data_IF_276988132939
#
_entry.id   IF_276988132939
#
_cell.length_a   1.000
_cell.length_b   1.000
_cell.length_c   1.000
_cell.angle_alpha   90.00
_cell.angle_beta   90.00
_cell.angle_gamma   90.00
#
_symmetry.space_group_name_H-M   'P 1'
#
loop_
_entity.id
_entity.type
_entity.pdbx_description
1 polymer ?
#
# COMPACT_ATOMS: atom_id res chain seq x y z
N UNK A 1 16.69 7.01 -8.38
CA UNK A 1 17.39 6.75 -7.13
C UNK A 1 18.51 7.97 -6.73
N UNK A 2 19.57 8.64 -7.56
CA UNK A 2 20.33 10.07 -7.14
C UNK A 2 19.24 11.10 -7.37
N UNK A 3 18.61 11.11 -7.60
CA UNK A 3 17.29 12.50 -7.31
C UNK A 3 16.67 12.55 -6.29
N UNK A 4 16.15 11.31 -6.26
CA UNK A 4 15.00 10.74 -4.83
C UNK A 4 15.73 10.91 -3.54
N UNK A 5 17.00 11.05 -3.60
CA UNK A 5 17.43 11.26 -2.56
C UNK A 5 17.65 12.60 -1.59
N UNK A 6 17.86 13.88 -2.72
CA UNK A 6 17.80 15.34 -2.95
C UNK A 6 16.32 15.80 -2.67
N UNK A 7 15.60 15.44 -3.11
CA UNK A 7 13.71 15.31 -2.75
C UNK A 7 13.70 14.91 -1.36
N UNK A 8 14.40 13.97 -0.49
CA UNK A 8 14.00 13.52 0.63
C UNK A 8 15.16 14.56 2.10
N UNK A 9 15.87 15.28 1.71
CA UNK A 9 16.84 16.20 2.29
C UNK A 9 16.47 17.63 2.09
N UNK A 10 15.65 18.16 0.85
CA UNK A 10 15.21 19.15 1.13
C UNK A 10 13.51 19.14 2.36
N UNK A 11 13.07 18.12 2.00
CA UNK A 11 11.42 17.57 3.10
C UNK A 11 12.12 17.17 4.62
N UNK A 12 13.01 16.85 4.54
CA UNK A 12 14.02 17.03 5.98
C UNK A 12 14.01 17.71 6.73
N UNK A 13 13.81 19.04 5.81
CA UNK A 13 14.40 20.38 6.22
C UNK A 13 12.83 21.01 7.00
N UNK A 14 11.53 20.17 6.45
CA UNK A 14 10.66 21.19 7.05
C UNK A 14 10.50 19.82 7.76
N UNK A 15 10.40 18.81 7.69
CA UNK A 15 9.93 17.85 8.75
C UNK A 15 10.43 18.08 10.34
N UNK A 16 12.17 18.63 10.27
CA UNK A 16 12.91 18.74 11.83
C UNK A 16 12.85 20.31 11.93
N UNK A 17 12.58 21.48 11.21
CA UNK A 17 11.78 22.83 11.85
C UNK A 17 10.32 22.46 12.37
N UNK A 18 9.53 21.67 12.18
CA UNK A 18 8.18 22.00 13.02
C UNK A 18 7.96 20.54 13.95
N UNK A 19 8.26 21.15 15.18
CA UNK A 19 8.51 20.27 16.41
C UNK A 19 6.91 19.51 16.72
N UNK A 20 6.12 18.92 15.17
CA UNK A 20 5.26 17.98 15.26
C UNK A 20 5.39 17.00 15.26
N UNK A 21 6.31 16.23 15.77
CA UNK A 21 6.91 14.73 15.77
C UNK A 21 5.54 14.01 17.21
N UNK A 22 5.15 14.98 17.81
CA UNK A 22 4.76 15.06 19.17
C UNK A 22 2.82 14.42 19.56
N UNK A 23 2.18 14.49 19.17
CA UNK A 23 1.00 14.29 18.73
C UNK A 23 0.24 13.77 17.86
N UNK A 24 -0.22 12.20 17.99
CA UNK A 24 -1.55 11.72 17.54
C UNK A 24 -1.42 10.90 16.61
N UNK A 25 -0.44 9.92 16.26
CA UNK A 25 -0.52 8.61 15.74
C UNK A 25 0.08 7.23 16.33
N UNK A 26 -0.88 6.18 16.58
CA UNK A 26 -0.51 5.43 17.33
C UNK A 26 0.72 4.43 16.15
N UNK A 27 1.86 4.08 16.60
CA UNK A 27 3.47 3.18 16.45
C UNK A 27 4.08 3.86 15.10
N UNK A 28 4.93 4.79 15.45
CA UNK A 28 6.30 4.81 15.70
C UNK A 28 6.95 6.21 15.91
N UNK A 29 6.92 5.47 17.53
CA UNK A 29 7.14 6.67 18.16
C UNK A 29 9.05 6.61 18.68
N UNK A 30 9.77 7.18 17.86
CA UNK A 30 11.07 7.09 17.82
C UNK A 30 11.01 8.22 17.24
N UNK A 31 12.01 9.31 17.57
CA UNK A 31 12.18 10.65 17.24
C UNK A 31 12.87 10.57 15.91
N UNK A 32 13.48 9.77 15.56
CA UNK A 32 14.23 9.79 14.00
C UNK A 32 13.64 8.64 13.36
N UNK A 33 12.34 8.55 13.00
CA UNK A 33 11.72 7.36 12.32
C UNK A 33 10.89 8.56 11.36
N UNK A 34 10.93 8.72 10.56
CA UNK A 34 10.09 9.51 8.81
C UNK A 34 9.09 8.19 8.75
N UNK A 35 7.94 8.30 8.38
CA UNK A 35 7.02 7.33 7.79
C UNK A 35 6.54 8.33 6.40
N UNK A 36 6.35 6.83 5.37
CA UNK A 36 5.51 6.89 4.21
C UNK A 36 4.53 6.44 3.39
N UNK A 37 3.89 7.45 2.77
CA UNK A 37 2.33 6.66 2.52
C UNK A 37 2.61 6.68 0.92
N UNK A 38 2.51 5.00 0.56
CA UNK A 38 2.69 5.01 -0.50
C UNK A 38 1.18 5.08 -2.25
N UNK A 39 0.91 5.91 -2.54
CA UNK A 39 -0.26 5.51 -3.41
C UNK A 39 0.16 4.96 -4.99
N UNK A 40 -0.37 4.21 -5.25
CA UNK A 40 -0.51 3.35 -6.59
C UNK A 40 -1.63 3.66 -7.65
N UNK A 41 -1.28 4.01 -8.91
CA UNK A 41 -2.24 4.91 -9.75
C UNK A 41 -2.29 3.85 -11.27
N UNK A 42 -2.99 3.54 -12.09
CA UNK A 42 -3.06 3.59 -13.04
C UNK A 42 -3.34 4.32 -14.36
N UNK A 43 -2.51 4.66 -15.26
CA UNK A 43 -2.74 5.26 -16.65
C UNK A 43 -3.13 4.57 -17.63
N UNK A 44 -3.63 4.68 -18.32
CA UNK A 44 -4.20 4.37 -20.05
C UNK A 44 -4.09 5.53 -21.18
N UNK A 45 -2.47 5.04 -21.40
CA UNK A 45 -2.10 6.13 -22.83
C UNK A 45 -2.58 6.23 -23.96
N UNK A 46 -3.54 5.11 -23.96
CA UNK A 46 -4.54 4.80 -25.38
C UNK A 46 -5.87 5.71 -25.29
N UNK A 47 -6.53 6.14 -26.29
CA UNK A 47 -7.81 6.76 -26.43
C UNK A 47 -9.00 5.48 -26.12
N UNK A 48 -9.73 5.88 -24.90
CA UNK A 48 -10.37 4.81 -24.50
C UNK A 48 -11.52 4.34 -25.17
N UNK A 49 -11.57 4.80 -26.62
CA UNK A 49 -12.52 4.38 -27.00
C UNK A 49 -11.87 3.65 -28.72
N UNK A 50 -10.75 3.47 -28.84
CA UNK A 50 -10.30 2.91 -30.17
C UNK A 50 -10.29 1.41 -29.49
N UNK A 51 -9.99 0.48 -30.83
CA UNK A 51 -9.92 -0.88 -30.99
C UNK A 51 -8.52 -1.56 -30.14
N UNK A 52 -7.81 -1.02 -29.47
CA UNK A 52 -6.67 -1.09 -29.08
C UNK A 52 -6.53 -0.56 -27.45
N UNK A 53 -7.39 -0.19 -26.79
CA UNK A 53 -7.62 -0.14 -25.50
C UNK A 53 -7.22 -1.44 -24.68
N UNK A 54 -5.80 -1.26 -23.65
CA UNK A 54 -5.64 -2.09 -22.78
C UNK A 54 -4.37 -2.37 -23.21
N UNK A 55 -3.62 -2.10 -24.01
CA UNK A 55 -2.34 -2.18 -24.58
C UNK A 55 -1.28 -1.26 -23.45
N UNK A 56 -1.37 -0.26 -23.63
CA UNK A 56 -0.49 0.75 -22.70
C UNK A 56 -0.84 1.69 -21.92
N UNK A 57 -1.00 0.27 -21.09
CA UNK A 57 -1.31 0.96 -19.43
C UNK A 57 0.16 0.70 -18.72
N UNK A 58 0.54 2.00 -17.85
CA UNK A 58 1.28 2.28 -17.02
C UNK A 58 0.53 2.25 -15.72
N UNK A 59 1.42 1.27 -14.41
CA UNK A 59 1.19 1.38 -13.20
C UNK A 59 2.42 2.76 -12.21
N UNK A 60 1.54 3.85 -12.12
CA UNK A 60 2.80 4.38 -11.46
C UNK A 60 2.48 4.31 -9.76
N UNK A 61 3.71 4.30 -9.24
CA UNK A 61 3.58 4.13 -7.66
C UNK A 61 4.58 5.48 -7.12
N UNK A 62 3.56 6.60 -6.09
CA UNK A 62 3.88 7.81 -5.67
C UNK A 62 4.10 7.72 -4.59
N UNK A 63 5.13 8.22 -3.48
CA UNK A 63 4.97 8.45 -1.85
C UNK A 63 4.94 9.57 -1.76
N UNK A 64 4.24 10.05 -0.31
CA UNK A 64 4.20 11.23 0.09
C UNK A 64 4.97 11.12 1.63
N UNK A 65 5.59 12.37 2.25
CA UNK A 65 5.77 12.04 3.81
C UNK A 65 4.87 12.11 4.71
N UNK A 66 4.08 11.34 5.47
CA UNK A 66 3.09 11.08 6.42
C UNK A 66 2.72 12.30 7.71
N UNK A 67 4.38 12.39 7.87
CA UNK A 67 4.47 12.83 9.20
C UNK A 67 4.52 14.44 9.02
N UNK A 68 4.02 15.32 7.68
CA UNK A 68 4.17 16.50 7.19
C UNK A 68 2.61 16.87 7.56
N UNK A 69 2.13 17.95 7.84
CA UNK A 69 1.05 18.69 8.29
C UNK A 69 0.53 18.28 6.87
N UNK A 70 -1.23 17.79 7.26
CA UNK A 70 -2.50 17.51 5.91
C UNK A 70 -2.12 18.39 4.73
N UNK A 71 -1.91 19.99 4.80
CA UNK A 71 -2.00 20.85 3.89
C UNK A 71 -0.80 20.76 2.75
N UNK A 72 0.16 20.36 3.67
CA UNK A 72 1.67 20.22 2.45
C UNK A 72 1.82 18.58 1.98
N UNK A 73 1.08 17.51 2.69
CA UNK A 73 0.84 16.33 2.03
C UNK A 73 -0.11 16.61 0.72
N UNK A 74 -1.40 17.15 0.56
CA UNK A 74 -1.79 17.88 -0.57
C UNK A 74 -1.51 18.23 -1.80
N UNK A 75 -0.21 18.62 -1.28
CA UNK A 75 0.32 19.39 -2.26
C UNK A 75 0.90 18.61 -3.43
N UNK A 76 0.91 19.00 -4.84
CA UNK A 76 1.80 18.57 -6.04
C UNK A 76 3.15 18.61 -5.39
N UNK A 77 3.79 19.67 -5.09
CA UNK A 77 5.23 19.34 -4.44
C UNK A 77 5.64 18.71 -3.60
N UNK A 78 4.87 17.88 -2.62
CA UNK A 78 4.81 17.15 -1.64
C UNK A 78 4.53 15.44 -2.05
N UNK A 79 4.48 15.15 -3.57
CA UNK A 79 4.11 13.69 -3.84
C UNK A 79 5.45 13.57 -4.81
N UNK A 80 5.74 12.56 -4.66
CA UNK A 80 7.37 11.72 -5.35
C UNK A 80 6.94 10.54 -5.98
N UNK A 81 7.62 10.28 -7.68
CA UNK A 81 7.57 9.74 -8.27
C UNK A 81 8.65 8.12 -7.92
N UNK A 82 8.24 7.15 -6.99
CA UNK A 82 8.99 6.15 -6.51
C UNK A 82 9.13 4.54 -7.98
N UNK A 83 8.02 4.48 -8.23
CA UNK A 83 8.10 3.33 -9.73
C UNK A 83 7.49 3.71 -10.64
N UNK A 84 7.83 3.10 -11.98
CA UNK A 84 6.31 3.29 -12.68
C UNK A 84 6.79 1.99 -13.52
N UNK A 85 5.70 1.27 -13.71
CA UNK A 85 6.19 -0.01 -14.88
C UNK A 85 5.09 -0.48 -15.53
N UNK A 86 5.62 -1.37 -16.22
CA UNK A 86 4.12 -1.41 -17.42
C UNK A 86 2.99 -2.42 -17.02
N UNK A 87 1.96 -1.97 -17.04
CA UNK A 87 0.48 -2.90 -16.14
C UNK A 87 0.46 -3.82 -16.73
N UNK A 88 0.87 -5.21 -18.46
CA UNK A 88 0.80 -6.45 -18.78
C UNK A 88 2.33 -6.99 -18.20
N UNK A 89 3.18 -5.91 -17.76
CA UNK A 89 4.04 -7.12 -17.00
C UNK A 89 3.94 -7.44 -15.40
N UNK A 90 2.96 -6.89 -14.93
CA UNK A 90 2.14 -7.72 -13.68
C UNK A 90 1.51 -8.94 -14.01
N UNK A 91 0.95 -8.67 -15.14
CA UNK A 91 0.53 -9.95 -15.26
C UNK A 91 1.34 -11.21 -15.71
N UNK A 92 2.78 -11.04 -16.53
CA UNK A 92 3.93 -12.09 -16.57
C UNK A 92 4.65 -12.46 -15.97
N UNK A 93 5.02 -11.52 -14.66
CA UNK A 93 5.67 -11.29 -13.62
C UNK A 93 5.20 -11.48 -12.38
N UNK A 94 4.31 -11.09 -12.51
CA UNK A 94 3.42 -10.73 -10.57
C UNK A 94 4.09 -9.43 -9.86
N UNK A 95 3.44 -9.10 -9.06
CA UNK A 95 3.53 -8.04 -8.29
C UNK A 95 4.99 -7.88 -7.52
N UNK A 96 5.35 -9.02 -7.23
CA UNK A 96 6.38 -9.52 -6.04
C UNK A 96 7.78 -9.40 -7.46
N UNK A 97 8.29 -9.43 -7.89
CA UNK A 97 9.11 -9.22 -8.68
C UNK A 97 9.30 -7.26 -9.80
N UNK A 98 7.84 -7.00 -9.68
CA UNK A 98 7.80 -5.69 -9.92
C UNK A 98 8.24 -4.74 -8.65
N UNK A 99 7.97 -5.13 -7.35
CA UNK A 99 7.90 -4.03 -6.24
C UNK A 99 9.66 -4.55 -5.45
N UNK A 100 10.11 -5.64 -5.66
CA UNK A 100 11.01 -6.13 -5.34
C UNK A 100 12.23 -4.93 -5.09
N UNK A 101 12.67 -4.64 -5.84
CA UNK A 101 13.27 -3.38 -5.84
C UNK A 101 13.03 -1.99 -4.75
N UNK A 102 11.66 -2.19 -4.90
CA UNK A 102 11.31 -0.96 -3.85
C UNK A 102 11.26 -1.73 -2.62
N UNK A 103 10.66 -2.67 -2.44
CA UNK A 103 11.22 -3.60 -1.26
C UNK A 103 12.28 -3.79 -0.25
N UNK A 104 13.28 -3.88 -1.14
CA UNK A 104 14.70 -3.81 -0.97
C UNK A 104 14.98 -2.43 -0.38
N UNK A 105 14.69 -1.15 -1.26
CA UNK A 105 14.82 0.25 -0.55
C UNK A 105 14.33 0.53 0.46
N UNK A 106 13.25 -0.01 0.64
CA UNK A 106 12.81 0.02 2.13
C UNK A 106 13.21 -0.20 2.91
N UNK A 107 13.65 -1.65 2.93
CA UNK A 107 14.44 -2.24 4.22
C UNK A 107 15.69 -1.38 4.46
N UNK A 108 16.57 -1.29 3.32
CA UNK A 108 17.86 -0.51 3.52
C UNK A 108 17.21 0.74 4.36
N UNK A 109 16.31 1.67 4.01
CA UNK A 109 15.90 3.02 4.66
C UNK A 109 15.25 2.66 5.78
N UNK A 110 14.72 1.58 6.50
CA UNK A 110 14.56 1.34 7.47
C UNK A 110 16.04 1.11 8.49
N UNK A 111 16.55 0.14 7.73
CA UNK A 111 17.66 -0.39 8.71
C UNK A 111 19.02 1.11 8.38
N UNK A 112 19.45 0.90 8.03
CA UNK A 112 20.38 2.23 7.67
C UNK A 112 20.00 3.73 7.70
N UNK A 113 18.96 4.10 7.03
CA UNK A 113 18.27 5.66 7.18
C UNK A 113 19.04 6.60 6.11
N UNK A 114 18.55 7.58 6.32
CA UNK A 114 19.27 8.64 5.70
C UNK A 114 20.18 9.72 6.49
N UNK A 115 21.17 10.51 6.18
CA UNK A 115 21.41 11.44 6.84
C UNK A 115 21.07 12.84 6.54
N UNK A 116 21.15 13.57 7.86
CA UNK A 116 20.30 15.29 7.28
C UNK A 116 20.86 15.74 8.32
N UNK A 117 21.28 16.76 8.18
CA UNK A 117 21.74 17.70 9.21
C UNK A 117 22.68 17.11 10.22
N UNK A 118 23.62 16.36 9.86
CA UNK A 118 24.22 14.89 11.02
C UNK A 118 23.36 14.21 12.16
N UNK A 119 22.05 14.35 11.73
CA UNK A 119 21.50 13.07 12.41
C UNK A 119 21.06 12.09 10.95
N UNK A 120 20.47 11.08 11.81
CA UNK A 120 20.29 9.36 10.68
C UNK A 120 18.87 9.94 11.28
N UNK A 121 17.74 9.65 9.59
CA UNK A 121 16.40 9.39 9.61
C UNK A 121 16.18 8.06 9.21
N UNK A 122 15.67 7.15 10.12
CA UNK A 122 14.98 5.96 9.29
C UNK A 122 13.85 6.43 8.53
N UNK A 123 13.35 5.44 7.43
CA UNK A 123 12.37 5.63 6.56
C UNK A 123 11.38 4.41 7.01
N UNK A 124 10.23 4.41 6.96
CA UNK A 124 9.35 3.53 7.31
C UNK A 124 7.99 3.44 6.22
N UNK A 125 7.35 2.39 5.85
CA UNK A 125 6.31 2.38 5.14
C UNK A 125 4.91 2.56 5.90
N UNK A 126 4.16 3.61 6.28
CA UNK A 126 2.80 3.41 6.80
C UNK A 126 1.97 3.07 6.36
N UNK A 127 1.40 3.18 5.31
CA UNK A 127 0.02 2.73 4.76
C UNK A 127 0.45 2.68 2.66
N UNK A 128 -0.04 1.56 1.89
CA UNK A 128 -0.42 1.91 0.42
C UNK A 128 -2.29 2.09 0.62
N UNK A 129 -2.24 2.80 -0.25
CA UNK A 129 -3.41 3.58 -1.18
C UNK A 129 -3.42 3.34 -2.68
N UNK A 130 -4.74 3.54 -3.13
CA UNK A 130 -4.60 3.41 -4.41
C UNK A 130 -6.38 2.86 -4.75
N UNK A 131 -6.83 2.55 -6.07
CA UNK A 131 -8.00 1.86 -6.09
C UNK A 131 -8.36 0.88 -5.77
N UNK A 132 -9.16 0.30 -5.37
CA UNK A 132 -10.33 -0.70 -4.80
C UNK A 132 -9.87 -2.01 -5.32
N UNK A 133 -9.68 -2.19 -6.65
CA UNK A 133 -9.36 -3.50 -7.82
C UNK A 133 -7.84 -3.35 -7.98
N UNK A 134 -6.97 -2.33 -7.65
CA UNK A 134 -5.30 -1.72 -7.62
C UNK A 134 -4.94 -2.58 -6.55
N UNK A 135 -5.62 -2.55 -5.32
CA UNK A 135 -5.07 -2.42 -3.89
C UNK A 135 -5.52 -3.97 -3.59
N UNK A 136 -6.44 -4.50 -3.86
CA UNK A 136 -7.04 -5.96 -3.90
C UNK A 136 -5.96 -6.73 -4.48
N UNK A 137 -5.95 -6.81 -6.18
CA UNK A 137 -4.70 -7.16 -6.69
C UNK A 137 -3.50 -6.87 -6.23
N UNK A 138 -3.10 -6.30 -5.89
CA UNK A 138 -1.64 -6.07 -4.96
C UNK A 138 -0.98 -6.74 -3.79
N UNK A 139 -2.19 -6.89 -3.13
CA UNK A 139 -2.75 -7.30 -1.59
C UNK A 139 -2.66 -8.80 -1.59
N UNK A 140 -3.24 -8.97 -2.76
CA UNK A 140 -3.09 -10.61 -3.12
C UNK A 140 -4.66 -11.11 -2.60
N UNK A 141 -5.88 -10.57 -2.49
CA UNK A 141 -7.61 -10.36 -2.75
C UNK A 141 -8.01 -10.57 -3.77
N UNK A 142 -9.20 -11.08 -3.54
CA UNK A 142 -9.82 -11.31 -5.27
C UNK A 142 -10.29 -9.60 -5.99
N UNK A 143 -10.43 -9.82 -6.48
CA UNK A 143 -10.24 -8.61 -7.63
C UNK A 143 -12.02 -8.22 -7.48
N UNK A 144 -12.80 -9.30 -7.76
CA UNK A 144 -14.34 -9.55 -7.95
C UNK A 144 -15.11 -9.29 -6.14
N UNK A 145 -15.81 -7.94 -6.91
CA UNK A 145 -16.49 -7.36 -5.68
C UNK A 145 -18.25 -8.27 -5.27
N UNK A 146 -17.88 -9.20 -6.08
CA UNK A 146 -19.37 -9.67 -6.22
C UNK A 146 -19.15 -11.36 -5.32
N UNK A 147 -17.79 -11.61 -4.91
CA UNK A 147 -17.01 -12.94 -4.34
C UNK A 147 -17.67 -12.99 -2.95
N UNK A 148 -17.76 -14.25 -2.54
CA UNK A 148 -18.11 -14.58 -1.63
C UNK A 148 -17.71 -13.95 -0.10
N UNK A 149 -16.03 -13.46 -0.06
CA UNK A 149 -15.24 -12.71 0.65
C UNK A 149 -14.10 -11.99 -0.18
N UNK A 150 -15.17 -10.97 -0.59
CA UNK A 150 -14.80 -10.16 -1.27
C UNK A 150 -14.04 -8.68 -0.42
N UNK A 151 -14.05 -8.84 1.03
CA UNK A 151 -14.12 -7.51 1.75
C UNK A 151 -12.28 -7.43 2.19
N UNK A 152 -11.68 -6.84 2.16
CA UNK A 152 -10.11 -6.55 2.11
C UNK A 152 -9.55 -6.65 4.64
N UNK A 153 -10.87 -6.40 4.57
CA UNK A 153 -10.58 -6.08 5.92
C UNK A 153 -10.79 -7.29 7.07
N UNK A 154 -11.81 -8.17 6.36
CA UNK A 154 -12.51 -8.85 7.23
C UNK A 154 -12.89 -9.86 6.30
N UNK A 155 -13.73 -11.40 7.13
CA UNK A 155 -14.08 -12.17 6.25
C UNK A 155 -15.51 -12.43 6.42
N UNK A 156 -16.58 -11.42 6.43
CA UNK A 156 -17.93 -10.96 6.32
C UNK A 156 -18.49 -12.16 4.73
N UNK A 157 -19.40 -12.67 4.76
CA UNK A 157 -19.74 -13.22 3.67
C UNK A 157 -20.63 -12.46 3.21
N UNK A 158 -20.61 -12.54 1.52
CA UNK A 158 -21.16 -10.69 0.63
C UNK A 158 -22.64 -10.65 1.13
N UNK A 159 -23.44 -12.17 1.47
CA UNK A 159 -24.98 -11.90 1.58
C UNK A 159 -25.54 -11.47 3.00
N UNK A 160 -24.01 -11.16 3.93
CA UNK A 160 -24.65 -10.23 5.37
C UNK A 160 -24.18 -9.15 5.54
N UNK A 161 -23.10 -8.87 4.36
CA UNK A 161 -22.42 -7.65 4.16
C UNK A 161 -23.14 -6.68 4.07
N UNK A 162 -24.21 -6.84 3.34
CA UNK A 162 -25.17 -6.06 3.17
C UNK A 162 -26.31 -5.57 4.30
N UNK A 163 -25.84 -6.32 4.77
CA UNK A 163 -26.98 -6.25 6.71
C UNK A 163 -26.40 -5.96 7.23
N UNK A 164 -25.07 -5.73 7.63
CA UNK A 164 -24.47 -5.86 8.66
C UNK A 164 -23.70 -3.84 8.59
N UNK A 165 -24.16 -3.12 9.37
CA UNK A 165 -24.12 -1.79 9.84
C UNK A 165 -22.70 -1.24 11.16
N UNK A 166 -22.50 -2.55 11.46
CA UNK A 166 -21.03 -2.40 12.62
C UNK A 166 -20.19 -3.73 11.94
N UNK A 167 -18.77 -3.40 12.23
CA UNK A 167 -17.94 -4.55 11.80
C UNK A 167 -18.33 -5.76 13.33
N UNK A 168 -17.62 -6.63 12.63
CA UNK A 168 -17.69 -7.61 13.81
C UNK A 168 -16.21 -8.25 13.67
N UNK A 169 -15.61 -7.74 14.83
CA UNK A 169 -14.67 -7.94 15.69
C UNK A 169 -14.03 -9.48 15.60
N UNK A 170 -15.00 -10.23 15.38
CA UNK A 170 -14.50 -11.67 15.14
C UNK A 170 -14.20 -12.25 13.90
N UNK A 171 -14.48 -11.30 13.25
CA UNK A 171 -14.40 -11.63 11.33
C UNK A 171 -13.50 -10.99 11.16
N UNK A 172 -12.57 -9.87 11.37
CA UNK A 172 -11.55 -9.33 11.14
C UNK A 172 -10.58 -10.09 11.15
N UNK A 173 -10.08 -9.70 9.66
CA UNK A 173 -8.79 -10.36 9.17
C UNK A 173 -7.46 -10.21 10.23
N UNK A 174 -6.45 -10.40 10.76
CA UNK A 174 -5.40 -10.43 11.19
C UNK A 174 -4.64 -11.37 10.81
N UNK A 175 -3.08 -10.90 11.21
CA UNK A 175 -1.75 -11.29 10.44
C UNK A 175 -1.76 -12.81 10.62
N UNK A 176 -1.98 -13.26 11.84
CA UNK A 176 -1.57 -14.76 11.94
C UNK A 176 -2.33 -15.67 10.88
N UNK A 177 -3.61 -15.46 11.20
CA UNK A 177 -5.07 -15.82 10.03
C UNK A 177 -5.15 -15.47 8.60
N UNK A 178 -4.70 -14.83 7.98
CA UNK A 178 -4.20 -14.18 7.05
C UNK A 178 -2.92 -15.38 6.36
N UNK A 179 -1.82 -15.41 6.83
CA UNK A 179 -0.70 -16.27 6.89
C UNK A 179 -1.22 -17.80 6.43
N UNK A 180 -2.02 -17.86 7.37
CA UNK A 180 -2.68 -19.01 7.61
C UNK A 180 -3.09 -19.81 6.05
N UNK A 181 -4.59 -18.50 5.71
CA UNK A 181 -5.19 -18.99 4.49
C UNK A 181 -4.56 -18.63 3.36
N UNK A 182 -3.28 -17.79 3.01
CA UNK A 182 -2.23 -17.56 2.59
C UNK A 182 -1.56 -19.10 1.91
N UNK A 183 -1.13 -19.74 3.01
CA UNK A 183 -0.41 -21.15 2.93
C UNK A 183 -1.67 -21.77 2.43
N UNK A 184 -2.85 -22.10 2.69
CA UNK A 184 -3.59 -22.88 3.12
C UNK A 184 -4.22 -23.15 1.12
N UNK A 185 -4.34 -21.85 0.65
CA UNK A 185 -4.72 -21.85 -0.40
C UNK A 185 -3.38 -22.17 -1.23
N UNK A 186 -2.25 -21.78 -0.85
CA UNK A 186 -0.97 -22.25 -1.80
C UNK A 186 -0.76 -23.79 -1.97
N UNK A 187 -0.94 -24.17 -1.01
CA UNK A 187 -0.94 -25.85 -0.42
C UNK A 187 -2.27 -26.40 -0.88
N UNK A 188 -3.31 -25.66 -1.56
CA UNK A 188 -4.43 -26.17 -1.66
C UNK A 188 -5.68 -26.97 -1.70
N UNK A 189 -5.12 -26.89 0.09
CA UNK A 189 -6.10 -26.94 1.21
C UNK A 189 -7.46 -26.43 0.85
N UNK A 190 -7.24 -25.17 0.81
CA UNK A 190 -8.74 -24.15 0.55
C UNK A 190 -8.30 -23.45 -0.84
N UNK A 191 -9.77 -23.18 -1.25
CA UNK A 191 -9.83 -22.40 -2.18
C UNK A 191 -9.90 -20.91 -1.74
N UNK A 192 -9.76 -19.92 -3.08
CA UNK A 192 -9.74 -18.91 -3.17
C UNK A 192 -11.26 -18.59 -2.63
N UNK A 193 -12.21 -19.04 -2.95
CA UNK A 193 -13.88 -18.71 -2.68
C UNK A 193 -14.24 -18.80 -1.39
N UNK A 194 -13.52 -19.49 -0.83
CA UNK A 194 -13.55 -19.76 0.92
C UNK A 194 -13.49 -19.00 1.89
N UNK A 195 -12.10 -17.65 1.41
CA UNK A 195 -11.47 -17.06 2.23
C UNK A 195 -11.32 -15.43 1.24
N UNK A 196 -11.35 -15.41 0.32
CA UNK A 196 -11.28 -13.95 -0.75
C UNK A 196 -9.71 -14.01 -0.75
N UNK A 197 -8.85 -14.69 -0.63
CA UNK A 197 -6.84 -14.61 -0.72
C UNK A 197 -7.09 -15.18 -1.91
N UNK A 198 -5.52 -15.10 -2.74
CA UNK A 198 -4.90 -15.77 -3.72
C UNK A 198 -4.02 -15.91 -3.79
N UNK A 199 -2.63 -14.84 -2.79
CA UNK A 199 -1.58 -14.84 -3.09
C UNK A 199 -1.02 -14.34 -1.72
N UNK A 200 0.19 -13.91 -1.16
CA UNK A 200 0.77 -13.37 -0.45
C UNK A 200 1.08 -12.13 -1.35
N UNK A 201 0.72 -10.58 0.21
CA UNK A 201 1.47 -9.37 -0.53
C UNK A 201 2.73 -9.31 -0.81
N UNK A 202 3.42 -9.04 -1.84
CA UNK A 202 5.04 -8.30 -1.26
C UNK A 202 5.62 -7.64 -0.42
N UNK A 203 4.94 -6.49 0.23
CA UNK A 203 5.32 -6.07 1.19
C UNK A 203 5.14 -6.46 2.06
N UNK A 204 4.57 -7.76 2.68
CA UNK A 204 4.79 -9.09 3.92
C UNK A 204 5.84 -8.91 4.16
N UNK A 205 6.91 -8.81 3.44
CA UNK A 205 8.33 -8.82 3.39
C UNK A 205 9.00 -8.07 4.29
N UNK A 206 8.67 -6.79 4.55
CA UNK A 206 8.92 -5.80 4.94
C UNK A 206 8.95 -6.14 6.61
N UNK A 207 8.44 -7.15 7.15
CA UNK A 207 8.36 -7.94 8.52
C UNK A 207 7.79 -6.78 9.30
N UNK A 208 8.03 -5.61 9.56
CA UNK A 208 7.04 -4.13 10.22
C UNK A 208 5.70 -3.77 9.99
N UNK A 209 5.86 -3.98 8.59
CA UNK A 209 4.38 -4.07 7.84
C UNK A 209 3.37 -5.42 7.38
N UNK A 210 2.10 -4.89 7.93
CA UNK A 210 1.34 -6.16 6.89
C UNK A 210 0.24 -5.88 6.43
N UNK A 211 -0.32 -6.81 5.20
CA UNK A 211 -1.39 -6.02 3.89
C UNK A 211 -2.98 -5.66 5.67
N UNK A 212 -3.01 -6.84 6.48
CA UNK A 212 -4.20 -6.73 7.16
C UNK A 212 -4.07 -5.32 8.38
N UNK A 213 -2.80 -4.56 8.55
CA UNK A 213 -2.89 -3.34 8.68
C UNK A 213 -2.63 -2.49 8.29
N UNK A 214 -2.98 -2.93 6.74
CA UNK A 214 -3.49 -1.09 6.07
C UNK A 214 -5.00 -0.56 6.61
N UNK A 215 -4.52 0.40 6.31
CA UNK A 215 -6.00 1.76 6.76
C UNK A 215 -6.78 1.87 5.56
N UNK A 216 -8.46 2.36 6.11
CA UNK A 216 -9.16 2.93 5.33
C UNK A 216 -8.66 3.84 4.40
N UNK A 217 -8.78 3.66 2.83
CA UNK A 217 -8.84 5.15 1.81
C UNK A 217 -10.09 5.66 1.61
N UNK A 218 -10.44 6.33 2.29
CA UNK A 218 -11.23 7.80 2.28
C UNK A 218 -12.00 7.90 1.04
N UNK A 219 -11.29 7.78 0.31
CA UNK A 219 -11.80 8.42 -1.38
C UNK A 219 -12.13 7.06 -1.89
N UNK A 220 -11.39 5.92 -2.07
CA UNK A 220 -11.60 4.79 -2.85
C UNK A 220 -12.75 3.82 -1.57
N UNK A 221 -12.38 3.71 -0.33
CA UNK A 221 -13.57 2.67 0.33
C UNK A 221 -14.65 3.51 0.40
N UNK A 222 -14.75 4.54 1.26
CA UNK A 222 -15.92 5.38 1.54
C UNK A 222 -16.97 5.94 0.58
N UNK A 223 -16.78 6.38 -0.54
CA UNK A 223 -16.64 7.56 -1.30
C UNK A 223 -17.11 6.78 -2.58
N UNK A 224 -16.17 5.62 -3.39
CA UNK A 224 -15.80 5.10 -4.24
C UNK A 224 -16.89 3.78 -3.90
N UNK A 225 -16.41 3.27 -2.76
CA UNK A 225 -17.08 2.09 -2.50
C UNK A 225 -18.55 1.49 -2.12
#
# INVERSE_FOLDING_TARGET
HINQIKELETLLCVVTKTDFITTQIPTFTAIDTITIELYIDGIELVNPLGSHTGIHKLGFVYFTIKDLPVFLQSSLGSIFLTNVHYSPDVEKYGYKEIFEPLIQDLKQLLEKGIQFQGNTYKIALWQILGDNLRLNKLFGFVECFSANFCCRFCLVHKNELQKMFKEDNSLLRHKAGHNAHVRDVIDENITTAMCGVKSDCPFNELGYWHVTSNLVDVMHDLLEG
#
